data_IF_624617230445
#
_entry.id   IF_624617230445
#
_cell.length_a   1.000
_cell.length_b   1.000
_cell.length_c   1.000
_cell.angle_alpha   90.00
_cell.angle_beta   90.00
_cell.angle_gamma   90.00
#
_symmetry.space_group_name_H-M   'P 1'
#
loop_
_entity.id
_entity.type
_entity.pdbx_description
1 polymer ?
#
# COMPACT_ATOMS: atom_id res chain seq x y z
N UNK A 1 -10.29 -27.62 -3.24
CA UNK A 1 -10.14 -28.24 -2.34
C UNK A 1 -8.43 -26.88 -2.31
N UNK A 2 -7.72 -26.10 -1.49
CA UNK A 2 -6.40 -25.51 -1.68
C UNK A 2 -5.46 -26.44 -1.61
N UNK A 3 -5.17 -27.46 -1.94
CA UNK A 3 -4.16 -29.03 -1.56
C UNK A 3 -2.52 -28.73 -1.64
N UNK A 4 -2.44 -27.90 -3.07
CA UNK A 4 -0.96 -27.85 -3.27
C UNK A 4 -0.66 -26.64 -2.90
N UNK A 5 -1.53 -25.73 -2.40
CA UNK A 5 -1.15 -24.09 -2.14
C UNK A 5 0.24 -23.86 -0.47
N UNK A 6 0.93 -23.18 -0.75
CA UNK A 6 1.74 -23.08 0.68
C UNK A 6 1.79 -21.74 0.73
N UNK A 7 1.30 -20.97 1.77
CA UNK A 7 1.38 -19.53 2.51
C UNK A 7 2.66 -19.10 3.18
N UNK A 8 3.68 -18.68 2.89
CA UNK A 8 4.65 -18.27 3.48
C UNK A 8 4.51 -16.59 3.56
N UNK A 9 5.21 -16.12 4.85
CA UNK A 9 5.76 -14.90 5.31
C UNK A 9 7.05 -14.18 6.40
N UNK A 10 7.41 -13.57 5.55
CA UNK A 10 8.27 -12.70 6.33
C UNK A 10 7.99 -12.23 7.58
N UNK A 11 9.07 -11.57 8.29
CA UNK A 11 8.76 -10.82 9.40
C UNK A 11 7.90 -9.38 9.44
N UNK A 12 7.87 -8.79 7.91
CA UNK A 12 7.81 -7.55 7.84
C UNK A 12 5.94 -7.35 8.48
N UNK A 13 4.66 -8.43 8.46
CA UNK A 13 3.54 -8.03 8.94
C UNK A 13 2.79 -9.25 8.42
N UNK A 14 3.16 -10.29 9.60
CA UNK A 14 2.33 -11.54 10.38
C UNK A 14 1.09 -11.32 10.46
N UNK A 15 0.87 -10.22 11.00
CA UNK A 15 -0.29 -10.35 11.40
C UNK A 15 -1.77 -10.09 10.28
N UNK A 16 -1.11 -9.83 9.26
CA UNK A 16 -2.03 -9.55 7.95
C UNK A 16 -2.02 -11.07 7.08
N UNK A 17 -0.63 -11.83 7.21
CA UNK A 17 -0.20 -13.02 6.48
C UNK A 17 -1.27 -13.89 6.89
N UNK A 18 -1.55 -13.87 8.76
CA UNK A 18 -2.36 -14.85 9.28
C UNK A 18 -3.78 -14.26 8.96
N UNK A 19 -4.39 -13.42 8.90
CA UNK A 19 -5.56 -13.29 8.41
C UNK A 19 -5.93 -13.39 6.84
N UNK A 20 -4.75 -13.69 6.07
CA UNK A 20 -5.15 -13.81 4.37
C UNK A 20 -5.11 -15.43 4.65
N UNK A 21 -4.28 -16.16 5.05
CA UNK A 21 -4.28 -17.63 5.86
C UNK A 21 -5.71 -17.93 6.38
N UNK A 22 -6.25 -17.82 7.28
CA UNK A 22 -7.26 -17.97 7.86
C UNK A 22 -8.46 -17.37 6.87
N UNK A 23 -8.68 -16.53 6.33
CA UNK A 23 -9.87 -16.21 5.03
C UNK A 23 -9.29 -17.33 4.21
N UNK A 24 -8.44 -18.03 3.82
CA UNK A 24 -8.33 -18.74 2.07
C UNK A 24 -8.37 -20.45 2.86
N UNK A 25 -8.39 -20.96 4.52
CA UNK A 25 -9.05 -21.71 5.14
C UNK A 25 -7.57 -22.67 5.07
N UNK A 26 -6.05 -22.02 5.07
CA UNK A 26 -5.03 -22.88 4.96
C UNK A 26 -4.02 -22.36 6.35
N UNK A 27 -2.98 -22.84 6.63
CA UNK A 27 -2.09 -22.18 7.82
C UNK A 27 -1.03 -21.75 6.82
N UNK A 28 -0.45 -21.05 8.17
CA UNK A 28 1.03 -20.31 7.42
C UNK A 28 1.98 -21.47 7.75
N UNK A 29 2.68 -21.73 6.15
CA UNK A 29 3.75 -22.22 5.99
C UNK A 29 5.04 -22.06 7.26
N UNK A 30 5.42 -23.03 7.25
CA UNK A 30 6.41 -23.74 8.54
C UNK A 30 7.67 -22.37 7.88
N UNK A 31 8.21 -21.98 8.34
CA UNK A 31 9.48 -21.19 8.16
C UNK A 31 10.46 -20.17 9.10
N UNK A 32 11.69 -20.51 8.98
CA UNK A 32 12.29 -19.69 10.23
C UNK A 32 12.86 -18.21 9.65
N UNK A 33 12.75 -16.98 9.54
CA UNK A 33 13.13 -15.72 9.00
C UNK A 33 13.83 -15.16 10.07
N UNK A 34 15.28 -15.24 10.49
CA UNK A 34 16.01 -14.46 11.36
C UNK A 34 16.88 -13.73 10.69
N UNK A 35 18.14 -13.16 11.77
CA UNK A 35 19.30 -12.79 11.22
C UNK A 35 20.51 -13.59 11.96
N UNK A 36 21.52 -13.70 11.85
CA UNK A 36 22.74 -13.93 12.09
C UNK A 36 23.56 -12.74 12.72
N UNK A 37 24.27 -12.85 13.66
CA UNK A 37 25.26 -11.74 14.81
C UNK A 37 25.44 -10.75 14.04
N UNK A 38 25.63 -10.54 12.74
CA UNK A 38 26.25 -9.72 11.50
C UNK A 38 25.11 -8.80 10.97
N UNK A 39 23.94 -9.72 11.38
CA UNK A 39 22.87 -8.81 10.72
C UNK A 39 21.92 -9.95 8.92
N UNK A 40 22.85 -10.83 8.49
CA UNK A 40 22.36 -11.35 7.52
C UNK A 40 21.46 -11.99 7.71
N UNK A 41 20.37 -11.66 6.81
CA UNK A 41 18.86 -12.53 7.15
C UNK A 41 19.21 -14.10 6.97
N UNK A 42 18.94 -14.91 7.58
CA UNK A 42 18.41 -16.40 7.35
C UNK A 42 17.65 -16.56 7.39
N UNK A 43 17.09 -17.52 6.22
CA UNK A 43 15.39 -18.01 6.13
C UNK A 43 16.37 -20.00 5.86
N UNK A 44 14.67 -20.29 6.60
CA UNK A 44 14.77 -22.05 6.59
C UNK A 44 13.23 -21.99 6.18
N UNK A 45 12.88 -22.92 4.98
CA UNK A 45 11.95 -23.43 4.89
C UNK A 45 11.64 -24.83 5.78
N UNK A 46 10.71 -24.83 6.31
CA UNK A 46 10.54 -26.44 7.23
C UNK A 46 9.41 -27.44 6.95
N UNK A 47 9.04 -26.85 5.68
CA UNK A 47 8.18 -28.01 4.73
C UNK A 47 8.21 -28.25 3.68
N UNK A 48 7.91 -29.61 3.05
CA UNK A 48 7.92 -29.75 1.62
C UNK A 48 6.99 -28.62 0.64
N UNK A 49 7.91 -28.03 -0.54
CA UNK A 49 6.95 -26.89 -0.94
C UNK A 49 7.50 -27.95 -2.41
N UNK A 50 8.04 -28.83 -2.57
CA UNK A 50 8.06 -29.11 -3.91
C UNK A 50 7.04 -30.01 -4.70
N UNK A 51 6.42 -29.01 -6.28
CA UNK A 51 5.58 -29.11 -6.98
C UNK A 51 4.23 -28.47 -6.43
N UNK A 52 4.76 -27.07 -5.05
CA UNK A 52 3.42 -26.54 -4.76
C UNK A 52 3.72 -25.03 -5.06
N UNK A 53 2.24 -24.69 -5.05
CA UNK A 53 1.96 -23.25 -5.45
C UNK A 53 2.17 -22.45 -4.23
N UNK A 54 3.23 -21.71 -4.07
CA UNK A 54 4.11 -20.94 -3.09
C UNK A 54 3.62 -19.54 -3.08
N UNK A 55 2.70 -18.74 -2.33
CA UNK A 55 2.43 -17.31 -1.62
C UNK A 55 3.39 -16.77 -0.69
N UNK A 56 4.19 -15.75 -0.85
CA UNK A 56 5.18 -15.62 0.19
C UNK A 56 5.11 -14.11 0.34
N UNK A 57 3.99 -13.46 1.47
CA UNK A 57 3.54 -12.47 2.31
C UNK A 57 4.26 -11.76 2.34
N UNK A 58 4.45 -10.76 1.71
CA UNK A 58 5.88 -9.79 2.43
C UNK A 58 5.99 -8.45 1.85
N UNK A 59 5.44 -7.34 2.44
CA UNK A 59 5.22 -6.07 2.42
C UNK A 59 7.22 -5.30 2.20
N UNK A 60 7.77 -4.58 1.41
CA UNK A 60 8.91 -4.25 1.23
C UNK A 60 9.21 -3.01 2.48
N UNK A 61 8.36 -2.85 3.39
CA UNK A 61 8.02 -1.75 4.03
C UNK A 61 9.08 -1.61 5.42
N UNK A 62 9.30 -0.69 6.15
CA UNK A 62 10.39 -0.15 7.16
C UNK A 62 10.55 -1.44 8.00
N UNK A 63 11.76 -2.25 8.42
CA UNK A 63 12.88 -1.17 7.78
C UNK A 63 13.63 -1.89 6.18
N UNK A 64 13.11 -0.98 5.17
CA UNK A 64 13.06 -1.35 3.89
C UNK A 64 14.00 -2.66 3.31
N UNK A 65 15.16 -2.35 3.63
CA UNK A 65 16.26 -2.87 2.97
C UNK A 65 16.18 -4.78 3.54
N UNK A 66 16.07 -4.48 5.14
CA UNK A 66 15.87 -5.90 5.98
C UNK A 66 14.71 -6.85 4.90
N UNK A 67 13.34 -6.09 5.37
CA UNK A 67 12.27 -6.97 4.60
C UNK A 67 12.22 -7.23 2.94
N UNK A 68 12.78 -6.06 2.17
CA UNK A 68 13.20 -7.01 0.81
C UNK A 68 14.52 -8.20 0.65
N UNK A 69 15.16 -8.06 1.68
CA UNK A 69 16.32 -9.33 0.99
C UNK A 69 15.44 -10.14 2.11
N UNK A 70 14.41 -10.21 3.30
CA UNK A 70 13.85 -11.51 3.52
C UNK A 70 13.00 -11.98 2.25
N UNK A 71 12.47 -10.74 1.65
CA UNK A 71 11.59 -11.34 0.59
C UNK A 71 12.59 -11.79 -0.72
N UNK A 72 13.51 -11.34 -1.77
CA UNK A 72 14.08 -12.20 -1.86
C UNK A 72 15.13 -13.59 -1.56
N UNK A 73 15.34 -13.70 -0.36
CA UNK A 73 15.91 -15.27 0.27
C UNK A 73 15.11 -16.14 0.08
N UNK A 74 13.80 -15.83 0.32
CA UNK A 74 12.71 -16.68 0.66
C UNK A 74 12.20 -17.30 -0.26
N UNK A 75 12.31 -16.46 -1.78
CA UNK A 75 12.12 -16.68 -2.76
C UNK A 75 12.97 -17.69 -4.16
N UNK A 76 14.49 -17.18 -3.46
CA UNK A 76 15.88 -18.07 -3.80
C UNK A 76 15.41 -20.00 -3.27
N UNK A 77 15.13 -19.70 -1.72
CA UNK A 77 14.43 -21.02 -0.92
C UNK A 77 13.30 -21.54 -1.53
N UNK A 78 12.30 -20.94 -1.82
CA UNK A 78 11.37 -21.98 -2.29
C UNK A 78 11.60 -22.61 -3.62
N UNK A 79 11.96 -21.61 -4.32
CA UNK A 79 12.93 -21.87 -5.79
C UNK A 79 13.85 -23.16 -5.77
N UNK A 80 14.89 -23.36 -5.10
CA UNK A 80 16.09 -24.55 -4.82
C UNK A 80 14.83 -25.39 -4.34
N UNK A 81 13.51 -25.19 -3.47
CA UNK A 81 13.20 -26.54 -2.60
C UNK A 81 12.16 -27.27 -3.90
N UNK A 82 12.33 -26.82 -5.38
CA UNK A 82 11.11 -27.45 -6.40
C UNK A 82 9.71 -26.15 -6.36
N UNK A 83 9.55 -25.87 -5.57
CA UNK A 83 8.15 -24.98 -5.79
C UNK A 83 7.87 -24.77 -7.73
N UNK A 84 6.78 -25.68 -7.59
CA UNK A 84 6.15 -24.89 -9.27
C UNK A 84 5.85 -23.96 -9.53
N UNK A 85 4.94 -23.06 -8.63
CA UNK A 85 5.00 -21.20 -8.88
C UNK A 85 5.48 -20.72 -7.32
N UNK A 86 5.74 -19.34 -8.28
CA UNK A 86 5.85 -18.36 -6.86
C UNK A 86 5.89 -17.39 -7.04
N UNK A 87 4.22 -17.22 -5.78
CA UNK A 87 3.99 -15.36 -6.52
C UNK A 87 3.80 -14.59 -4.87
N UNK A 88 4.92 -13.51 -5.57
CA UNK A 88 5.16 -12.94 -4.45
C UNK A 88 4.08 -11.84 -3.99
N UNK A 89 3.70 -11.62 -2.86
CA UNK A 89 2.32 -11.00 -2.28
C UNK A 89 2.91 -9.85 -1.41
N UNK A 90 3.15 -8.67 -2.43
CA UNK A 90 3.71 -7.25 -2.10
C UNK A 90 2.78 -6.45 -1.42
N UNK A 91 1.85 -6.55 -0.54
CA UNK A 91 0.74 -5.62 0.09
C UNK A 91 1.42 -3.92 0.07
N UNK A 92 2.72 -3.84 0.23
CA UNK A 92 3.43 -2.49 -0.18
C UNK A 92 4.75 -2.64 -0.71
N UNK A 93 5.00 -2.17 -1.85
CA UNK A 93 6.04 -1.79 -2.53
C UNK A 93 6.99 -1.12 -2.22
N UNK A 94 7.91 -1.01 -1.50
CA UNK A 94 8.93 -0.32 -1.20
C UNK A 94 9.90 0.06 -1.93
N UNK A 95 10.63 1.68 -2.10
CA UNK A 95 11.13 2.16 -3.49
C UNK A 95 10.12 2.81 -4.37
N UNK A 96 8.83 2.67 -4.23
CA UNK A 96 8.02 2.86 -5.28
C UNK A 96 7.99 4.10 -6.09
N UNK A 97 8.16 5.18 -4.80
CA UNK A 97 8.78 6.47 -5.28
C UNK A 97 9.35 6.75 -5.70
N UNK A 98 10.54 5.76 -6.53
CA UNK A 98 11.43 5.96 -7.35
C UNK A 98 11.54 5.41 -8.44
N UNK A 99 10.46 5.55 -9.35
CA UNK A 99 10.11 5.35 -10.51
C UNK A 99 10.52 6.18 -11.77
N UNK A 100 10.91 7.16 -11.50
CA UNK A 100 11.68 7.76 -12.72
C UNK A 100 13.01 8.77 -12.27
N UNK A 101 13.56 9.17 -12.79
CA UNK A 101 14.71 9.84 -12.72
C UNK A 101 14.02 11.57 -12.98
N UNK A 102 14.40 11.91 -11.37
CA UNK A 102 14.56 13.44 -10.76
C UNK A 102 15.20 14.43 -11.03
N UNK A 103 16.57 14.03 -10.94
CA UNK A 103 17.73 14.47 -11.29
C UNK A 103 18.58 13.78 -12.56
N UNK A 104 19.80 14.69 -12.72
CA UNK A 104 20.69 13.61 -13.69
C UNK A 104 21.53 12.43 -12.96
N UNK A 105 22.16 11.64 -13.41
CA UNK A 105 22.24 10.63 -12.59
C UNK A 105 21.63 9.90 -11.49
N UNK A 106 20.47 10.28 -11.53
CA UNK A 106 19.45 9.30 -10.42
C UNK A 106 19.46 8.09 -10.94
N UNK A 107 19.31 7.07 -9.68
CA UNK A 107 19.09 5.86 -10.39
C UNK A 107 16.93 5.60 -10.53
N UNK A 108 16.63 4.87 -11.34
CA UNK A 108 15.56 4.19 -11.13
C UNK A 108 15.13 3.13 -10.39
N UNK A 109 15.16 2.89 -8.96
CA UNK A 109 15.39 2.21 -7.90
C UNK A 109 14.16 1.17 -8.19
N UNK A 110 12.87 1.48 -8.00
CA UNK A 110 11.39 0.79 -8.70
C UNK A 110 11.50 -0.26 -9.20
N UNK A 111 12.53 -0.13 -10.39
CA UNK A 111 12.89 -0.88 -11.69
C UNK A 111 14.34 -2.44 -11.04
N UNK A 112 15.14 -0.99 -10.23
CA UNK A 112 16.31 -2.29 -9.81
C UNK A 112 15.60 -3.67 -8.90
N UNK A 113 14.43 -2.91 -7.77
CA UNK A 113 13.87 -3.81 -6.86
C UNK A 113 12.70 -4.88 -8.19
N UNK A 114 12.17 -4.82 -8.83
CA UNK A 114 11.24 -5.59 -9.82
C UNK A 114 12.30 -6.70 -10.31
N UNK A 115 13.65 -5.97 -11.03
CA UNK A 115 14.55 -6.84 -11.61
C UNK A 115 15.20 -7.90 -10.71
N UNK A 116 15.39 -7.72 -8.95
CA UNK A 116 15.91 -8.26 -8.62
C UNK A 116 14.77 -9.36 -7.81
N UNK A 117 13.93 -9.05 -7.90
CA UNK A 117 12.58 -9.84 -7.73
C UNK A 117 12.67 -11.05 -8.31
N UNK A 118 12.57 -10.44 -9.56
CA UNK A 118 12.61 -11.35 -10.83
C UNK A 118 13.47 -11.98 -11.04
N UNK A 119 14.46 -11.85 -11.12
CA UNK A 119 16.00 -12.90 -10.74
C UNK A 119 16.29 -13.71 -9.40
N UNK A 120 15.56 -13.41 -8.60
CA UNK A 120 15.18 -14.44 -7.08
C UNK A 120 14.44 -15.57 -7.35
N UNK A 121 13.37 -15.85 -8.69
CA UNK A 121 12.36 -17.06 -9.27
C UNK A 121 11.09 -16.30 -8.66
N UNK A 122 10.32 -15.11 -8.72
CA UNK A 122 9.41 -14.99 -8.50
C UNK A 122 8.84 -15.01 -10.17
N UNK A 123 7.68 -15.86 -9.95
CA UNK A 123 6.63 -16.15 -11.35
C UNK A 123 5.42 -15.05 -11.60
N UNK A 124 5.54 -14.64 -10.39
CA UNK A 124 4.52 -13.16 -10.99
C UNK A 124 4.35 -12.70 -9.45
N UNK A 125 3.79 -11.11 -9.54
CA UNK A 125 3.67 -9.89 -8.26
C UNK A 125 2.52 -10.08 -8.04
N UNK A 126 2.04 -9.96 -7.15
CA UNK A 126 0.43 -9.61 -6.41
C UNK A 126 0.95 -8.52 -5.51
N UNK A 127 0.36 -7.23 -6.26
CA UNK A 127 0.83 -5.56 -5.64
C UNK A 127 -0.49 -5.13 -5.28
N UNK A 128 -0.49 -4.31 -4.26
CA UNK A 128 -1.51 -3.26 -4.03
C UNK A 128 -1.30 -1.70 -4.08
N UNK A 129 -2.31 -1.16 -4.48
CA UNK A 129 -2.30 0.49 -5.00
C UNK A 129 -0.44 0.83 -5.00
N UNK A 130 0.04 0.47 -6.08
CA UNK A 130 1.69 0.70 -6.44
C UNK A 130 1.80 2.17 -7.12
N UNK A 131 2.30 2.88 -6.59
CA UNK A 131 2.64 4.67 -6.46
C UNK A 131 2.57 4.87 -7.37
N UNK A 132 2.77 4.38 -8.93
CA UNK A 132 2.80 4.79 -9.95
C UNK A 132 2.26 3.49 -10.94
N UNK A 133 1.38 3.40 -11.86
CA UNK A 133 0.88 2.24 -12.31
C UNK A 133 2.04 1.51 -13.39
N UNK A 134 2.57 2.45 -14.05
CA UNK A 134 3.70 2.35 -14.99
C UNK A 134 4.53 1.25 -14.19
N UNK A 135 5.00 1.08 -13.35
CA UNK A 135 5.77 0.17 -11.91
C UNK A 135 5.60 -1.07 -12.96
N UNK A 136 4.12 -2.09 -13.10
CA UNK A 136 3.91 -2.73 -13.34
C UNK A 136 4.78 -2.93 -14.59
N UNK A 137 5.10 -2.35 -15.46
CA UNK A 137 5.70 -2.45 -16.87
C UNK A 137 7.67 -2.30 -16.70
N UNK A 138 7.61 -2.51 -15.65
CA UNK A 138 9.07 -3.08 -14.68
C UNK A 138 9.53 -4.16 -14.89
N UNK A 139 8.81 -5.07 -14.36
CA UNK A 139 8.54 -6.64 -14.39
C UNK A 139 8.43 -7.07 -15.58
N UNK A 140 9.12 -8.26 -15.91
CA UNK A 140 9.25 -9.04 -17.20
C UNK A 140 8.18 -10.68 -16.75
N UNK A 141 8.26 -10.12 -15.57
CA UNK A 141 6.75 -11.41 -14.86
C UNK A 141 5.30 -10.87 -14.79
N UNK A 142 4.19 -11.28 -14.96
CA UNK A 142 3.07 -10.93 -14.99
C UNK A 142 3.01 -10.33 -13.65
N UNK A 143 2.10 -8.91 -13.45
CA UNK A 143 1.78 -8.18 -12.12
C UNK A 143 0.42 -8.10 -12.45
N UNK A 144 -0.06 -8.19 -10.70
CA UNK A 144 -1.49 -8.27 -10.53
C UNK A 144 -1.24 -6.75 -9.88
N UNK A 145 -1.89 -5.57 -9.86
CA UNK A 145 -2.11 -4.72 -9.00
C UNK A 145 -3.22 -4.03 -8.10
N UNK A 146 -3.64 -4.48 -7.41
CA UNK A 146 -4.91 -4.50 -6.87
C UNK A 146 -5.09 -2.68 -6.20
N UNK A 147 -6.35 -2.67 -6.05
CA UNK A 147 -6.21 -1.00 -5.34
C UNK A 147 -7.41 -1.40 -4.10
N UNK A 148 -7.22 -0.55 -3.22
CA UNK A 148 -7.60 -0.59 -1.93
C UNK A 148 -9.34 0.17 -2.06
N UNK A 149 -9.47 0.44 -2.94
CA UNK A 149 -10.57 1.22 -3.02
C UNK A 149 -11.65 0.62 -2.44
N UNK A 150 -12.10 -0.63 -3.09
CA UNK A 150 -13.38 -1.03 -2.64
C UNK A 150 -13.54 -0.84 -0.75
N UNK A 151 -12.22 -1.53 -0.34
CA UNK A 151 -12.10 -1.22 1.03
C UNK A 151 -12.63 -0.10 1.87
N UNK A 152 -11.95 1.13 0.96
CA UNK A 152 -11.94 2.94 1.78
C UNK A 152 -13.93 3.01 0.79
N UNK A 153 -13.67 2.64 -0.18
CA UNK A 153 -15.57 3.44 -0.42
C UNK A 153 -16.41 2.84 0.37
N UNK A 154 -16.07 1.31 0.65
CA UNK A 154 -17.62 0.71 1.95
C UNK A 154 -17.38 1.40 3.03
N UNK A 155 -16.18 1.83 3.75
CA UNK A 155 -15.66 2.79 4.88
C UNK A 155 -16.55 4.44 4.69
N UNK A 156 -16.19 4.84 3.51
CA UNK A 156 -16.65 6.13 3.28
C UNK A 156 -18.34 6.24 3.17
N UNK A 157 -18.68 4.86 2.49
CA UNK A 157 -20.04 5.08 2.18
C UNK A 157 -20.82 4.83 3.78
N UNK A 158 -20.07 4.35 4.50
CA UNK A 158 -20.83 4.14 5.99
C UNK A 158 -20.69 5.01 6.44
N UNK A 159 -19.58 5.96 6.92
CA UNK A 159 -19.48 6.60 7.91
C UNK A 159 -20.04 8.00 7.50
N UNK A 160 -20.06 8.33 5.81
CA UNK A 160 -20.07 9.32 5.67
C UNK A 160 -21.25 10.07 4.59
N UNK A 161 -22.38 10.80 5.22
CA UNK A 161 -23.56 10.27 4.60
C UNK A 161 -24.16 11.72 3.58
N UNK A 162 -24.58 11.77 3.20
CA UNK A 162 -25.22 13.19 2.02
C UNK A 162 -24.32 13.55 1.18
N UNK A 163 -25.32 14.63 0.16
CA UNK A 163 -24.41 15.49 -0.75
C UNK A 163 -23.50 16.42 -0.59
N UNK A 164 -23.17 16.54 0.79
CA UNK A 164 -21.90 17.04 0.88
C UNK A 164 -20.75 17.09 1.13
N UNK A 165 -20.27 15.95 0.18
CA UNK A 165 -18.93 15.13 0.41
C UNK A 165 -18.33 15.87 -0.97
N UNK A 166 -16.64 16.40 -0.47
CA UNK A 166 -16.12 16.18 -1.73
C UNK A 166 -14.72 15.56 -1.52
N UNK A 167 -14.43 14.86 -2.94
CA UNK A 167 -12.93 13.90 -2.70
C UNK A 167 -12.35 14.81 -3.21
N UNK A 168 -11.16 14.98 -2.77
CA UNK A 168 -9.87 15.88 -2.66
C UNK A 168 -8.26 14.89 -3.25
N UNK A 169 -7.93 15.34 -4.17
CA UNK A 169 -6.74 14.45 -4.45
C UNK A 169 -5.90 15.61 -4.02
N UNK A 170 -4.53 15.70 -2.99
CA UNK A 170 -3.44 16.63 -2.34
C UNK A 170 -2.63 16.64 -3.37
N UNK A 171 -2.67 16.36 -4.44
CA UNK A 171 -1.89 16.66 -5.97
C UNK A 171 -2.23 16.11 -7.10
N UNK A 172 -1.49 16.53 -8.29
CA UNK A 172 -1.81 16.36 -9.80
C UNK A 172 -1.96 14.78 -9.75
N UNK A 173 -0.83 14.24 -9.45
CA UNK A 173 -0.70 12.90 -9.22
C UNK A 173 -1.85 11.49 -9.07
N UNK A 174 -2.29 12.18 -7.92
CA UNK A 174 -3.81 11.20 -7.28
C UNK A 174 -4.72 11.62 -7.55
N UNK A 175 -4.88 12.48 -8.94
CA UNK A 175 -6.42 13.11 -9.69
C UNK A 175 -7.37 11.71 -10.08
N UNK A 176 -7.00 10.78 -11.11
CA UNK A 176 -7.18 9.79 -11.05
C UNK A 176 -8.19 8.93 -10.07
N UNK A 177 -7.13 8.86 -9.10
CA UNK A 177 -7.92 8.08 -8.59
C UNK A 177 -8.96 8.72 -7.35
N UNK A 178 -8.79 10.16 -7.65
CA UNK A 178 -10.22 11.14 -6.53
C UNK A 178 -10.79 11.14 -7.52
N UNK A 179 -11.09 10.97 -8.77
CA UNK A 179 -12.21 11.27 -10.12
C UNK A 179 -12.61 9.46 -9.79
N UNK A 180 -12.11 8.87 -9.55
CA UNK A 180 -12.59 7.18 -9.23
C UNK A 180 -13.92 7.30 -8.24
N UNK A 181 -13.21 7.85 -7.03
CA UNK A 181 -14.07 7.61 -5.60
C UNK A 181 -15.41 8.70 -5.68
N UNK A 182 -14.80 10.15 -6.48
CA UNK A 182 -16.28 10.97 -6.90
C UNK A 182 -17.08 10.37 -7.56
N UNK A 183 -16.66 9.77 -8.86
CA UNK A 183 -17.79 9.00 -9.32
C UNK A 183 -18.62 7.99 -8.84
N UNK A 184 -18.15 7.04 -8.21
CA UNK A 184 -18.72 5.75 -7.23
C UNK A 184 -19.61 6.59 -6.35
N UNK A 185 -19.05 7.29 -5.49
CA UNK A 185 -19.33 8.00 -4.25
C UNK A 185 -21.05 9.38 -4.57
N UNK A 186 -20.98 9.81 -6.11
CA UNK A 186 -21.61 11.03 -6.54
C UNK A 186 -21.01 11.77 -5.87
N UNK A 187 -19.85 11.83 -5.44
CA UNK A 187 -19.07 12.85 -4.80
C UNK A 187 -18.82 14.15 -5.76
N UNK A 188 -18.59 15.16 -5.62
CA UNK A 188 -17.60 16.26 -6.40
C UNK A 188 -16.21 16.44 -5.94
N UNK A 189 -15.32 16.75 -7.22
CA UNK A 189 -13.93 16.60 -6.88
C UNK A 189 -13.34 17.85 -6.70
N UNK A 190 -12.29 18.31 -5.98
CA UNK A 190 -11.30 19.01 -5.50
C UNK A 190 -9.69 18.75 -6.05
N UNK A 191 -9.49 19.65 -6.09
CA UNK A 191 -7.63 19.17 -6.71
C UNK A 191 -6.93 20.33 -5.95
N UNK A 192 -5.92 19.82 -4.92
CA UNK A 192 -4.97 21.34 -4.14
C UNK A 192 -3.36 21.00 -5.03
N UNK A 193 -3.25 22.06 -5.74
CA UNK A 193 -2.29 22.37 -6.84
C UNK A 193 -1.39 22.86 -6.32
N UNK A 194 0.20 22.50 -5.74
CA UNK A 194 0.95 22.97 -4.96
C UNK A 194 2.01 23.61 -5.57
N UNK A 195 1.82 25.32 -5.81
CA UNK A 195 2.94 26.08 -6.31
C UNK A 195 4.22 26.49 -5.49
N UNK A 196 5.71 26.17 -6.27
CA UNK A 196 6.84 27.28 -5.67
C UNK A 196 6.64 28.23 -6.34
N UNK A 197 6.70 29.71 -5.96
CA UNK A 197 7.06 30.49 -6.88
C UNK A 197 8.73 31.13 -6.99
N UNK A 198 9.49 30.53 -5.62
CA UNK A 198 10.84 30.31 -5.66
C UNK A 198 11.63 29.11 -4.70
N UNK A 199 12.98 29.09 -5.04
CA UNK A 199 13.61 28.43 -3.42
C UNK A 199 13.68 29.36 -2.36
N UNK A 200 13.16 28.62 -1.49
CA UNK A 200 12.85 29.17 -0.24
C UNK A 200 11.80 30.30 -0.10
N UNK A 201 10.73 29.98 -0.85
CA UNK A 201 9.25 30.81 -0.55
C UNK A 201 8.37 28.98 -0.21
N UNK A 202 7.55 30.09 0.78
CA UNK A 202 6.42 29.92 1.41
C UNK A 202 5.31 28.59 0.09
N UNK A 203 5.05 27.74 0.23
CA UNK A 203 4.38 26.85 -0.23
C UNK A 203 2.82 27.16 -0.21
N UNK A 204 2.61 27.86 -1.82
CA UNK A 204 1.05 28.29 -2.22
C UNK A 204 0.52 26.88 -2.16
N UNK A 205 -0.64 26.95 -1.99
CA UNK A 205 -1.74 25.13 -2.22
C UNK A 205 -3.01 26.53 -2.74
N UNK A 206 -3.00 26.25 -4.12
CA UNK A 206 -4.39 26.51 -4.82
C UNK A 206 -5.12 25.59 -4.86
N UNK A 207 -5.98 25.69 -4.27
CA UNK A 207 -7.31 24.83 -4.15
C UNK A 207 -7.99 24.73 -5.52
N UNK A 208 -8.76 24.06 -6.74
CA UNK A 208 -8.90 23.76 -7.36
C UNK A 208 -10.61 22.84 -7.23
N UNK A 209 -11.81 23.40 -7.05
CA UNK A 209 -12.90 23.07 -6.73
C UNK A 209 -13.73 23.91 -5.61
N UNK A 210 -14.79 23.31 -5.15
CA UNK A 210 -15.56 23.84 -3.81
C UNK A 210 -15.62 23.30 -2.78
N UNK A 211 -15.27 23.51 -1.93
CA UNK A 211 -14.84 23.23 -0.37
C UNK A 211 -15.72 23.74 0.53
N UNK A 212 -15.88 24.79 0.49
CA UNK A 212 -16.87 25.99 1.76
C UNK A 212 -18.09 25.37 1.83
N UNK A 213 -17.92 24.86 3.34
CA UNK A 213 -19.41 24.07 4.22
C UNK A 213 -19.38 23.24 3.61
N UNK A 214 -18.50 22.24 2.89
CA UNK A 214 -18.32 20.71 2.74
C UNK A 214 -17.27 19.68 3.69
N UNK A 215 -17.86 18.82 3.55
CA UNK A 215 -16.68 17.41 4.37
C UNK A 215 -16.14 16.67 2.69
N UNK A 216 -14.68 17.13 3.65
CA UNK A 216 -13.84 16.56 2.56
C UNK A 216 -13.07 15.44 3.14
N UNK A 217 -12.76 14.51 1.96
CA UNK A 217 -11.88 13.32 2.09
C UNK A 217 -10.89 13.73 1.21
N UNK A 218 -9.26 13.69 1.55
CA UNK A 218 -7.92 13.54 1.14
C UNK A 218 -7.95 12.07 1.12
N UNK A 219 -7.71 11.93 -0.47
CA UNK A 219 -7.09 10.72 -0.91
C UNK A 219 -5.93 10.37 -1.23
N UNK A 220 -5.20 9.61 -1.03
CA UNK A 220 -3.78 9.17 -1.16
C UNK A 220 -3.02 7.63 -1.36
N UNK A 221 -1.98 7.76 -1.93
CA UNK A 221 -1.83 6.24 -1.80
C UNK A 221 -1.08 5.87 -0.48
N UNK A 222 -0.31 6.64 -0.13
CA UNK A 222 0.82 6.68 1.15
C UNK A 222 0.56 7.90 2.17
N UNK A 223 0.96 8.10 3.44
CA UNK A 223 1.35 8.80 4.09
C UNK A 223 2.30 8.50 4.95
N UNK A 224 3.75 9.19 4.55
CA UNK A 224 4.93 8.97 4.82
C UNK A 224 5.10 10.18 6.34
N UNK A 225 5.77 10.73 6.26
CA UNK A 225 5.73 12.33 7.42
C UNK A 225 4.66 12.52 7.96
N UNK A 226 3.67 12.74 7.23
CA UNK A 226 2.36 13.58 7.22
C UNK A 226 2.18 14.87 6.66
N UNK A 227 3.53 15.41 6.33
CA UNK A 227 3.19 16.67 6.10
C UNK A 227 2.39 17.48 4.99
N UNK A 228 2.23 16.52 3.72
CA UNK A 228 1.29 17.05 2.77
C UNK A 228 0.27 16.87 3.10
N UNK A 229 -0.31 15.94 3.80
CA UNK A 229 -1.97 15.57 4.10
C UNK A 229 -2.45 16.72 5.47
N UNK A 230 -1.33 17.25 6.42
CA UNK A 230 -1.67 17.89 7.15
C UNK A 230 -1.76 19.39 6.45
N UNK A 231 -0.45 20.05 5.86
CA UNK A 231 -1.13 21.31 4.89
C UNK A 231 -2.03 21.37 4.57
N UNK A 232 -2.52 20.01 3.88
CA UNK A 232 -3.68 20.30 2.78
C UNK A 232 -4.95 20.29 4.03
N UNK A 233 -4.63 19.57 4.65
CA UNK A 233 -6.18 20.01 5.90
C UNK A 233 -6.26 21.44 5.87
N UNK A 234 -5.13 21.88 6.61
CA UNK A 234 -5.27 23.35 7.41
C UNK A 234 -5.71 24.14 5.91
N UNK A 235 -5.10 24.54 4.52
CA UNK A 235 -5.37 24.76 3.88
C UNK A 235 -7.04 24.98 2.97
N UNK A 236 -7.53 23.72 3.46
CA UNK A 236 -9.17 23.07 3.49
C UNK A 236 -9.87 23.87 4.23
N UNK A 237 -9.44 23.82 5.34
CA UNK A 237 -10.18 24.50 6.99
C UNK A 237 -10.57 25.65 6.40
N UNK A 238 -9.49 26.46 6.28
CA UNK A 238 -9.14 28.08 5.52
C UNK A 238 -10.23 28.63 4.95
N UNK A 239 -10.15 27.54 3.62
CA UNK A 239 -10.90 27.67 2.44
C UNK A 239 -12.36 27.18 3.00
N UNK A 240 -13.19 27.30 4.36
CA UNK A 240 -14.12 26.92 4.88
C UNK A 240 -14.92 25.32 4.60
N UNK A 241 -13.79 24.61 4.78
CA UNK A 241 -14.54 22.85 4.69
C UNK A 241 -14.94 22.79 6.36
N UNK A 242 -15.54 22.08 6.17
CA UNK A 242 -16.53 21.37 7.93
C UNK A 242 -15.69 20.71 8.41
N UNK A 243 -15.07 20.08 7.65
CA UNK A 243 -14.81 18.97 8.28
C UNK A 243 -13.69 18.42 7.28
N UNK A 244 -12.12 17.97 7.16
CA UNK A 244 -10.96 17.40 6.78
C UNK A 244 -10.81 15.81 7.24
N UNK A 245 -10.77 14.70 6.32
CA UNK A 245 -10.43 13.52 7.05
C UNK A 245 -9.64 12.89 5.64
N UNK A 246 -9.16 12.25 5.92
CA UNK A 246 -8.08 11.41 4.99
C UNK A 246 -8.26 9.93 4.89
N UNK A 247 -8.29 9.59 3.30
CA UNK A 247 -8.03 8.36 3.58
C UNK A 247 -7.10 7.25 2.98
N UNK A 248 -6.16 6.72 2.87
CA UNK A 248 -4.71 6.35 1.97
C UNK A 248 -4.95 4.78 2.19
N UNK A 249 -4.00 4.45 1.35
CA UNK A 249 -3.87 3.00 1.68
C UNK A 249 -2.65 2.44 2.26
N UNK A 250 -1.39 3.00 2.24
CA UNK A 250 -0.56 2.99 3.07
C UNK A 250 0.51 3.75 4.12
N UNK A 251 0.13 3.38 5.10
CA UNK A 251 0.26 4.04 6.58
C UNK A 251 1.70 3.88 6.62
N UNK A 252 2.62 4.26 5.95
CA UNK A 252 4.27 4.63 6.73
C UNK A 252 4.62 5.11 7.51
N UNK A 253 4.19 6.39 7.60
CA UNK A 253 3.88 6.73 8.98
C UNK A 253 5.58 7.11 9.78
N UNK A 254 6.21 7.25 9.19
CA UNK A 254 7.62 7.89 9.46
C UNK A 254 8.00 9.05 9.82
N UNK A 255 9.28 9.14 10.93
CA UNK A 255 9.39 10.26 11.61
C UNK A 255 8.49 10.79 12.76
N UNK A 256 8.05 12.16 12.65
CA UNK A 256 6.97 13.04 13.19
C UNK A 256 5.52 13.28 12.64
N UNK A 257 5.47 11.74 12.07
CA UNK A 257 4.55 12.06 11.54
C UNK A 257 2.66 11.77 12.19
N UNK A 258 2.75 11.23 13.36
CA UNK A 258 1.85 10.98 14.36
C UNK A 258 1.79 12.05 15.15
N UNK A 259 2.66 12.42 15.68
CA UNK A 259 2.72 14.29 16.70
C UNK A 259 2.28 14.89 15.42
N UNK A 260 2.38 15.12 14.01
CA UNK A 260 1.59 16.24 13.22
C UNK A 260 0.34 15.92 12.91
N UNK A 261 -0.20 14.60 12.55
CA UNK A 261 -1.64 14.46 12.60
C UNK A 261 -2.26 14.61 13.92
N UNK A 262 -2.00 14.55 15.20
CA UNK A 262 -2.21 14.55 16.30
C UNK A 262 -2.27 16.19 16.52
N UNK A 263 -1.50 16.67 15.89
CA UNK A 263 -2.00 18.57 16.25
C UNK A 263 -2.72 19.09 15.11
N UNK A 264 -2.84 18.17 14.21
CA UNK A 264 -3.70 18.45 12.66
C UNK A 264 -5.19 19.15 13.06
N UNK A 265 -5.78 19.84 11.93
CA UNK A 265 -7.03 19.91 11.71
C UNK A 265 -7.97 19.01 11.27
N UNK A 266 -7.32 17.68 11.35
CA UNK A 266 -7.78 16.20 10.59
C UNK A 266 -8.63 15.54 11.67
N UNK A 267 -9.83 15.28 11.27
CA UNK A 267 -11.08 14.34 12.09
C UNK A 267 -10.68 13.22 12.30
N UNK A 268 -9.95 12.31 10.89
CA UNK A 268 -10.11 10.95 10.91
C UNK A 268 -8.76 10.92 9.56
N UNK A 269 -8.08 9.77 9.87
CA UNK A 269 -6.58 9.34 8.84
C UNK A 269 -7.45 7.50 9.02
N UNK A 270 -7.88 7.52 7.96
CA UNK A 270 -8.28 6.21 7.68
C UNK A 270 -7.14 5.41 6.59
N UNK A 271 -6.56 3.96 7.35
CA UNK A 271 -5.56 4.02 6.49
C UNK A 271 -5.74 1.99 6.14
N UNK A 272 -4.91 1.59 5.45
CA UNK A 272 -4.97 0.06 5.38
C UNK A 272 -4.03 -0.64 6.60
N UNK A 273 -4.25 -1.91 6.40
CA UNK A 273 -2.99 -3.27 7.33
C UNK A 273 -2.14 -3.18 6.15
N UNK A 274 -1.87 -2.57 4.80
CA UNK A 274 -0.63 -3.05 4.28
C UNK A 274 0.36 -2.85 4.53
N UNK A 275 0.67 -1.86 5.42
CA UNK A 275 2.13 -1.62 6.13
C UNK A 275 1.43 -1.85 7.87
N UNK A 276 2.37 -2.28 8.86
CA UNK A 276 2.01 -2.84 10.34
C UNK A 276 2.02 -1.07 10.40
N UNK A 277 1.16 -0.70 12.04
CA UNK A 277 1.63 0.52 12.66
C UNK A 277 2.38 0.19 13.67
N UNK A 278 3.40 1.05 13.84
CA UNK A 278 4.52 1.01 14.97
C UNK A 278 3.29 1.62 16.58
N UNK A 279 3.77 1.33 17.90
CA UNK A 279 3.07 1.28 19.08
C UNK A 279 2.46 2.86 19.05
N UNK A 280 3.54 3.83 18.44
CA UNK A 280 2.62 5.37 18.55
C UNK A 280 1.55 5.26 17.74
N UNK A 281 1.72 4.63 16.69
CA UNK A 281 0.60 4.95 15.29
C UNK A 281 -0.48 4.16 15.56
N UNK A 282 -0.42 2.89 16.64
CA UNK A 282 -1.81 2.32 17.17
C UNK A 282 -2.18 3.33 18.27
N UNK A 283 -1.72 3.81 19.01
CA UNK A 283 -1.86 4.75 20.06
C UNK A 283 -2.98 6.03 19.45
N UNK A 284 -3.10 6.34 18.84
CA UNK A 284 -3.21 7.97 17.39
C UNK A 284 -4.78 7.53 17.82
N UNK A 285 -5.80 8.14 18.42
CA UNK A 285 -6.96 7.77 18.50
C UNK A 285 -7.46 8.45 17.35
N UNK A 286 -6.94 9.47 16.10
CA UNK A 286 -7.37 9.26 14.68
C UNK A 286 -7.08 7.94 13.64
N UNK A 287 -6.23 7.31 14.34
CA UNK A 287 -5.84 6.51 12.97
C UNK A 287 -6.88 5.33 13.23
N UNK A 288 -7.36 4.96 12.01
CA UNK A 288 -8.49 4.07 11.61
C UNK A 288 -7.68 2.69 10.73
N UNK A 289 -7.66 1.52 11.10
CA UNK A 289 -7.53 0.48 10.32
C UNK A 289 -8.27 0.19 9.67
N UNK A 290 -8.05 -0.46 8.40
CA UNK A 290 -9.22 -1.28 7.41
C UNK A 290 -8.47 -2.35 7.52
N UNK A 291 -8.84 -3.70 7.30
CA UNK A 291 -7.69 -4.30 6.87
C UNK A 291 -8.22 -5.34 5.27
N UNK A 292 -7.36 -5.26 4.19
CA UNK A 292 -6.95 -5.49 3.06
C UNK A 292 -7.19 -7.32 2.99
N UNK A 293 -7.22 -7.72 4.17
CA UNK A 293 -6.55 -9.49 3.83
C UNK A 293 -8.13 -9.81 3.15
N UNK A 294 -9.12 -9.78 3.15
CA UNK A 294 -10.21 -10.33 2.12
C UNK A 294 -10.08 -10.20 0.36
N UNK A 295 -9.68 -8.85 0.59
CA UNK A 295 -8.82 -8.77 -1.31
C UNK A 295 -7.80 -9.16 -1.41
N UNK A 296 -6.65 -9.49 -0.34
CA UNK A 296 -5.78 -10.11 -1.08
C UNK A 296 -6.05 -11.25 -1.31
N UNK A 297 -6.71 -12.04 -0.40
CA UNK A 297 -6.85 -13.81 -0.10
C UNK A 297 -7.63 -14.14 -1.41
N UNK A 298 -8.81 -13.36 -1.60
CA UNK A 298 -9.53 -13.74 -3.41
C UNK A 298 -8.99 -13.31 -4.58
N UNK A 299 -7.56 -12.52 -4.29
CA UNK A 299 -6.79 -12.77 -5.28
C UNK A 299 -5.85 -14.11 -5.36
N UNK A 300 -5.48 -14.05 -4.41
CA UNK A 300 -4.49 -15.16 -3.89
C UNK A 300 -5.45 -16.77 -4.68
N UNK A 301 -6.51 -16.55 -4.19
CA UNK A 301 -7.31 -17.89 -4.44
C UNK A 301 -7.81 -17.96 -5.79
N UNK A 302 -8.08 -16.61 -6.65
CA UNK A 302 -8.12 -16.97 -7.81
C UNK A 302 -6.77 -17.03 -8.65
N UNK A 303 -5.92 -16.01 -8.19
CA UNK A 303 -4.37 -16.63 -8.67
C UNK A 303 -3.85 -18.39 -9.07
N UNK A 304 -4.56 -19.07 -7.66
CA UNK A 304 -4.51 -20.61 -7.38
C UNK A 304 -5.17 -20.50 -8.31
N UNK A 305 -6.49 -20.99 -8.71
CA UNK A 305 -7.78 -21.51 -9.71
C UNK A 305 -7.34 -21.00 -10.90
N UNK A 306 -6.40 -20.60 -11.26
CA UNK A 306 -6.33 -19.58 -12.75
C UNK A 306 -7.12 -18.94 -13.10
N UNK A 307 -8.36 -18.22 -12.49
CA UNK A 307 -9.37 -17.38 -12.34
C UNK A 307 -8.93 -16.06 -12.49
N UNK A 308 -10.00 -15.25 -13.37
CA UNK A 308 -9.73 -13.69 -14.03
C UNK A 308 -10.04 -13.02 -12.06
N UNK A 309 -9.04 -12.18 -12.50
CA UNK A 309 -8.58 -11.18 -10.96
C UNK A 309 -9.39 -9.81 -11.81
N UNK A 310 -9.86 -9.53 -12.91
CA UNK A 310 -10.21 -8.26 -13.08
C UNK A 310 -11.22 -7.76 -12.66
N UNK A 311 -12.16 -8.78 -11.94
CA UNK A 311 -13.41 -8.15 -10.80
C UNK A 311 -12.60 -6.95 -9.84
N UNK A 312 -11.90 -7.43 -9.19
CA UNK A 312 -11.01 -7.33 -7.78
C UNK A 312 -10.68 -5.48 -8.67
N UNK A 313 -10.65 -4.95 -9.35
CA UNK A 313 -9.60 -3.99 -9.76
C UNK A 313 -10.80 -2.50 -9.83
N UNK A 314 -12.13 -3.44 -9.42
CA UNK A 314 -13.02 -1.99 -9.46
C UNK A 314 -12.93 -1.13 -8.18
#
# INVERSE_FOLDING_TARGET
>A
MLERIRVFTGNANVALAQKISENLGVSLGKAHVTAFSDGETRVEINENVRGMDVFIIQPTCPPVNITLMELLIMIDAVRRASADRITAVIPYYGYGRQDRKVAPRAPITAKLVADLITQAGANRVLAMDLHAGQIQGFFNIPVDNLFATPVLLNHIKKNYQGDNIVIVSPDTGGVERARAFGKRLGASLAIIDKRREGPNETQVMNIIGHVKGKQVILLDDMIDTAGTVVQAAKALKEEGAIEVSVCCTHPVLSGPAIEKIEQSDLKEVTVTDTVPLHEKAKACSRIKVLSVSGLLSEAVRRIYYNDSVSSLFI
#
